data_IF_957168637733
#
_entry.id   IF_957168637733
#
_cell.length_a   1.000
_cell.length_b   1.000
_cell.length_c   1.000
_cell.angle_alpha   90.00
_cell.angle_beta   90.00
_cell.angle_gamma   90.00
#
_symmetry.space_group_name_H-M   'P 1'
#
loop_
_entity.id
_entity.type
_entity.pdbx_description
1 polymer ?
#
# COMPACT_ATOMS: atom_id res chain seq x y z
N UNK A 1 -21.06 -21.45 -11.19
CA UNK A 1 -19.74 -20.54 -10.14
C UNK A 1 -20.40 -19.14 -10.13
N UNK A 2 -20.30 -18.73 -8.93
CA UNK A 2 -20.37 -17.10 -9.44
C UNK A 2 -19.26 -16.49 -10.02
N UNK A 3 -19.78 -15.34 -11.10
CA UNK A 3 -18.78 -15.07 -11.70
C UNK A 3 -17.87 -13.86 -10.49
N UNK A 4 -16.88 -14.05 -9.88
CA UNK A 4 -16.02 -13.13 -9.65
C UNK A 4 -15.65 -11.82 -10.29
N UNK A 5 -16.97 -10.58 -10.32
CA UNK A 5 -16.37 -9.54 -10.63
C UNK A 5 -14.81 -9.20 -10.29
N UNK A 6 -13.82 -8.11 -10.93
CA UNK A 6 -12.38 -8.13 -10.26
C UNK A 6 -12.72 -7.21 -9.58
N UNK A 7 -11.47 -7.69 -8.58
CA UNK A 7 -11.59 -6.44 -7.85
C UNK A 7 -11.08 -5.07 -8.10
N UNK A 8 -11.76 -4.07 -7.35
CA UNK A 8 -11.65 -3.13 -7.70
C UNK A 8 -11.15 -2.44 -6.31
N UNK A 9 -10.61 -1.21 -6.47
CA UNK A 9 -10.37 0.05 -5.06
C UNK A 9 -11.93 0.13 -4.09
N UNK A 10 -12.80 0.60 -4.52
CA UNK A 10 -13.88 0.74 -3.96
C UNK A 10 -14.68 -1.02 -3.45
N UNK A 11 -14.66 -2.30 -4.30
CA UNK A 11 -14.62 -2.90 -3.33
C UNK A 11 -14.01 -3.71 -2.26
N UNK A 12 -12.60 -3.97 -2.51
CA UNK A 12 -11.74 -3.99 -1.25
C UNK A 12 -12.17 -2.60 -0.16
N UNK A 13 -12.70 -1.50 -0.52
CA UNK A 13 -12.99 -0.53 0.77
C UNK A 13 -14.47 -0.96 1.32
N UNK A 14 -14.91 -1.22 0.66
CA UNK A 14 -16.65 -1.77 0.96
C UNK A 14 -16.04 -3.37 1.93
N UNK A 15 -15.43 -4.32 1.31
CA UNK A 15 -14.88 -5.29 1.96
C UNK A 15 -14.74 -5.08 3.36
N UNK A 16 -13.86 -3.85 3.42
CA UNK A 16 -12.87 -3.75 4.81
C UNK A 16 -14.20 -3.20 5.36
N UNK A 17 -14.86 -2.29 5.16
CA UNK A 17 -16.14 -1.46 6.21
C UNK A 17 -16.90 -2.31 6.66
N UNK A 18 -17.25 -3.58 5.19
CA UNK A 18 -18.13 -4.79 6.17
C UNK A 18 -17.62 -5.89 7.28
N UNK A 19 -16.00 -5.78 7.01
CA UNK A 19 -14.92 -6.54 8.01
C UNK A 19 -14.97 -6.34 9.28
N UNK A 20 -14.79 -4.81 9.40
CA UNK A 20 -14.79 -4.14 10.34
C UNK A 20 -16.02 -4.06 11.54
N UNK A 21 -16.96 -3.72 10.34
CA UNK A 21 -18.41 -3.86 11.01
C UNK A 21 -19.04 -4.74 11.91
N UNK A 22 -19.02 -6.09 11.31
CA UNK A 22 -19.58 -7.49 11.53
C UNK A 22 -18.30 -7.72 13.17
N UNK A 23 -17.75 -7.20 13.09
CA UNK A 23 -17.01 -7.27 14.30
C UNK A 23 -17.24 -6.19 15.34
N UNK A 24 -17.95 -5.64 15.10
CA UNK A 24 -17.95 -4.06 16.32
C UNK A 24 -16.71 -3.57 16.39
N UNK A 25 -15.58 -2.80 15.57
CA UNK A 25 -14.04 -2.65 15.64
C UNK A 25 -13.97 -1.13 15.22
N UNK A 26 -15.10 -0.82 14.89
CA UNK A 26 -15.04 0.55 14.51
C UNK A 26 -14.48 1.68 15.65
N UNK A 27 -14.56 1.25 16.94
CA UNK A 27 -14.29 2.20 17.93
C UNK A 27 -12.29 2.11 17.91
N UNK A 28 -11.68 0.88 16.99
CA UNK A 28 -10.08 0.96 17.38
C UNK A 28 -9.55 1.38 15.98
N UNK A 29 -10.01 1.80 14.86
CA UNK A 29 -10.06 2.60 14.04
C UNK A 29 -10.06 3.71 13.57
N UNK A 30 -9.28 4.00 14.77
CA UNK A 30 -9.14 5.78 14.62
C UNK A 30 -7.85 5.92 13.96
N UNK A 31 -8.10 6.64 13.22
CA UNK A 31 -7.09 7.35 12.03
C UNK A 31 -5.28 7.40 12.79
N UNK A 32 -5.15 7.51 14.21
CA UNK A 32 -3.75 7.45 14.76
C UNK A 32 -4.01 6.05 14.79
N UNK A 33 -4.60 4.91 15.21
CA UNK A 33 -4.47 3.64 15.47
C UNK A 33 -3.65 2.89 13.92
N UNK A 34 -4.57 3.48 13.08
CA UNK A 34 -4.32 2.61 11.18
C UNK A 34 -3.32 3.18 10.83
N UNK A 35 -2.47 4.27 11.46
CA UNK A 35 -1.12 4.82 11.00
C UNK A 35 -0.18 4.10 11.92
N UNK A 36 -0.42 3.69 12.66
CA UNK A 36 0.33 2.79 13.43
C UNK A 36 0.08 1.33 12.85
N UNK A 37 -0.67 0.73 12.79
CA UNK A 37 -0.80 -0.20 11.86
C UNK A 37 -0.16 -0.30 10.33
N UNK A 38 -0.37 0.55 9.83
CA UNK A 38 0.25 0.93 8.47
C UNK A 38 2.02 0.62 8.85
N UNK A 39 2.30 1.87 9.49
CA UNK A 39 3.78 1.47 10.24
C UNK A 39 4.11 -0.13 10.46
N UNK A 40 3.41 -0.64 11.25
CA UNK A 40 4.11 -2.13 11.36
C UNK A 40 4.09 -2.82 10.18
N UNK A 41 2.88 -3.09 9.36
CA UNK A 41 2.87 -3.75 8.29
C UNK A 41 4.09 -3.26 7.52
N UNK A 42 4.90 -1.75 7.12
CA UNK A 42 5.82 -1.50 6.67
C UNK A 42 6.61 -2.39 6.97
N UNK A 43 7.39 -2.22 8.70
CA UNK A 43 8.20 -2.88 9.29
C UNK A 43 8.09 -4.01 8.47
N UNK A 44 7.10 -5.44 8.51
CA UNK A 44 6.64 -6.44 8.26
C UNK A 44 7.64 -6.64 6.81
N UNK A 45 6.75 -5.72 6.00
CA UNK A 45 7.48 -5.98 4.40
C UNK A 45 8.87 -5.65 4.49
N UNK A 46 9.75 -4.74 5.30
CA UNK A 46 10.81 -4.25 5.32
C UNK A 46 11.44 -5.65 5.20
N UNK A 47 11.41 -6.76 7.10
CA UNK A 47 12.02 -8.10 7.11
C UNK A 47 12.03 -8.09 6.12
N UNK A 48 11.11 -8.69 5.10
CA UNK A 48 11.64 -9.53 4.06
C UNK A 48 12.79 -9.31 3.34
N UNK A 49 12.76 -8.42 3.09
CA UNK A 49 14.46 -7.79 2.40
C UNK A 49 15.58 -7.45 3.31
N UNK A 50 15.31 -7.52 4.46
CA UNK A 50 16.53 -6.21 5.60
C UNK A 50 17.87 -7.02 5.27
N UNK A 51 18.24 -8.64 4.53
CA UNK A 51 19.32 -9.33 5.40
C UNK A 51 19.94 -9.51 3.40
N UNK A 52 19.29 -8.76 2.46
CA UNK A 52 19.30 -9.42 1.05
C UNK A 52 20.23 -8.31 0.60
N UNK A 53 21.52 -9.08 -0.23
CA UNK A 53 21.86 -7.95 -1.62
C UNK A 53 21.07 -7.49 -2.41
N UNK A 54 21.83 -6.52 -3.17
CA UNK A 54 20.87 -6.01 -4.36
C UNK A 54 20.47 -6.91 -5.39
N UNK A 55 21.45 -8.11 -5.30
CA UNK A 55 20.86 -8.64 -6.42
C UNK A 55 19.70 -9.78 -5.92
N UNK A 56 19.84 -10.33 -4.80
CA UNK A 56 19.18 -10.84 -4.22
C UNK A 56 17.58 -10.13 -4.08
N UNK A 57 17.72 -8.91 -3.58
CA UNK A 57 15.93 -8.31 -3.91
C UNK A 57 15.51 -8.33 -5.30
N UNK A 58 16.41 -8.82 -5.89
CA UNK A 58 15.50 -8.81 -7.46
C UNK A 58 15.63 -10.02 -7.67
N UNK A 59 15.93 -11.44 -7.45
CA UNK A 59 15.97 -12.36 -7.28
C UNK A 59 15.03 -13.50 -6.45
N UNK A 60 13.69 -12.87 -5.97
CA UNK A 60 13.36 -13.80 -5.17
C UNK A 60 12.36 -15.10 -5.37
N UNK A 61 12.66 -16.11 -4.27
CA UNK A 61 12.52 -17.34 -5.23
C UNK A 61 11.25 -17.13 -4.18
N UNK A 62 10.40 -18.39 -4.79
CA UNK A 62 8.48 -18.18 -4.80
C UNK A 62 7.96 -18.13 -3.96
N UNK A 63 8.78 -18.63 -2.55
CA UNK A 63 8.28 -18.59 -1.33
C UNK A 63 8.79 -17.27 -0.41
N UNK A 64 9.36 -16.50 -0.60
CA UNK A 64 9.98 -15.16 -0.36
C UNK A 64 9.13 -14.23 -1.25
N UNK A 65 8.56 -14.50 -2.54
CA UNK A 65 7.63 -13.85 -3.75
C UNK A 65 6.40 -13.68 -2.47
N UNK A 66 5.87 -14.83 -2.40
CA UNK A 66 4.87 -15.01 -1.85
C UNK A 66 4.64 -14.37 -0.63
N UNK A 67 5.23 -14.24 0.47
CA UNK A 67 5.61 -13.59 1.63
C UNK A 67 5.57 -11.71 1.43
N UNK A 68 6.60 -11.57 0.70
CA UNK A 68 6.64 -10.32 0.08
C UNK A 68 5.29 -9.74 -0.42
N UNK A 69 4.70 -10.70 -1.12
CA UNK A 69 3.51 -10.18 -1.90
C UNK A 69 1.94 -10.15 -0.49
N UNK A 70 2.10 -10.96 0.28
CA UNK A 70 1.45 -10.87 1.40
C UNK A 70 1.29 -9.42 2.43
N UNK A 71 2.83 -9.10 2.91
CA UNK A 71 3.01 -7.72 3.69
C UNK A 71 2.65 -6.50 2.47
N UNK A 72 2.83 -6.54 1.25
CA UNK A 72 2.43 -5.39 0.59
C UNK A 72 0.81 -5.59 0.36
N UNK A 73 0.16 -6.34 0.46
CA UNK A 73 -1.20 -6.25 0.60
C UNK A 73 -1.98 -5.90 1.87
N UNK A 74 -1.33 -6.39 3.14
CA UNK A 74 -1.41 -5.17 4.22
C UNK A 74 -0.89 -4.11 4.39
N UNK A 75 0.44 -3.72 3.66
CA UNK A 75 0.53 -2.37 3.53
C UNK A 75 -0.73 -1.56 3.32
N UNK A 76 -1.33 -2.19 1.97
CA UNK A 76 -1.72 -1.37 1.12
C UNK A 76 -3.65 -1.75 1.50
N UNK A 77 -3.80 -2.64 2.22
CA UNK A 77 -5.25 -2.86 3.26
C UNK A 77 -5.23 -1.66 4.15
N UNK A 78 -4.12 -1.31 4.80
CA UNK A 78 -4.47 -0.47 6.32
C UNK A 78 -4.18 1.02 5.77
N UNK A 79 -3.36 1.29 4.21
CA UNK A 79 -3.28 2.66 3.70
C UNK A 79 -4.99 3.42 3.12
N UNK A 80 -5.50 1.90 2.29
CA UNK A 80 -6.73 2.35 2.19
C UNK A 80 -7.84 2.63 3.48
N UNK A 81 -7.76 1.49 4.40
CA UNK A 81 -8.60 1.95 5.47
C UNK A 81 -8.27 2.80 6.13
N UNK A 82 -7.19 3.60 6.38
CA UNK A 82 -7.10 5.28 6.68
C UNK A 82 -6.94 6.07 6.17
N UNK A 83 -7.44 6.03 4.55
CA UNK A 83 -7.62 6.96 3.50
C UNK A 83 -9.20 7.19 3.52
N UNK A 84 -10.21 5.60 3.86
CA UNK A 84 -11.79 5.68 3.65
C UNK A 84 -11.64 6.54 5.47
N UNK A 85 -11.37 5.79 6.40
CA UNK A 85 -11.39 6.88 7.88
C UNK A 85 -11.29 8.09 7.94
N UNK A 86 -10.91 8.61 6.84
CA UNK A 86 -10.08 10.08 6.69
C UNK A 86 -10.85 11.13 5.75
N UNK A 87 -11.60 10.15 4.65
CA UNK A 87 -12.53 10.59 3.69
C UNK A 87 -12.04 11.03 2.18
N UNK A 88 -11.07 10.33 2.47
CA UNK A 88 -9.81 11.13 1.20
C UNK A 88 -9.97 10.15 -0.10
N UNK A 89 -9.86 10.54 -0.87
CA UNK A 89 -9.87 9.34 -1.79
C UNK A 89 -8.63 9.11 -2.47
N UNK A 90 -8.17 8.26 -2.28
CA UNK A 90 -6.43 7.83 -2.30
C UNK A 90 -6.00 8.06 -4.27
N UNK A 91 -7.33 7.35 -4.77
CA UNK A 91 -7.07 7.48 -6.44
C UNK A 91 -6.35 8.87 -6.76
N UNK A 92 -7.23 9.64 -7.07
CA UNK A 92 -7.54 10.76 -7.17
C UNK A 92 -5.98 11.51 -6.26
N UNK A 93 -5.67 11.67 -4.95
CA UNK A 93 -4.29 11.88 -4.73
C UNK A 93 -3.33 11.62 -4.98
N UNK A 94 -3.16 10.52 -5.52
CA UNK A 94 -2.07 9.73 -5.78
C UNK A 94 -2.17 10.03 -7.08
N UNK A 95 -2.90 10.57 -8.58
CA UNK A 95 -3.08 10.69 -9.44
C UNK A 95 -2.08 12.19 -9.77
N UNK A 96 -3.30 13.45 -8.88
CA UNK A 96 -2.52 14.67 -8.72
C UNK A 96 -1.04 14.76 -7.95
N UNK A 97 -0.79 13.78 -6.74
CA UNK A 97 1.21 13.69 -6.49
C UNK A 97 1.39 13.46 -7.88
N UNK A 98 1.02 12.26 -8.98
CA UNK A 98 2.39 11.85 -9.87
C UNK A 98 2.23 13.23 -11.13
N UNK A 99 1.45 13.78 -11.27
CA UNK A 99 1.31 14.95 -11.91
C UNK A 99 2.33 16.58 -11.48
N UNK A 100 2.29 16.54 -9.95
CA UNK A 100 3.04 17.16 -9.44
C UNK A 100 4.62 16.91 -9.31
N UNK A 101 4.88 15.33 -9.50
CA UNK A 101 6.29 15.19 -9.27
C UNK A 101 6.64 15.29 -10.73
N UNK A 102 6.25 14.94 -11.57
CA UNK A 102 6.34 15.12 -12.88
C UNK A 102 6.46 16.36 -13.40
N UNK A 103 5.80 17.23 -13.14
CA UNK A 103 6.55 19.01 -13.15
C UNK A 103 7.68 19.54 -12.34
N UNK A 104 7.77 18.59 -10.74
CA UNK A 104 9.27 18.86 -10.18
C UNK A 104 10.31 18.16 -10.37
N UNK A 105 10.12 16.94 -11.22
CA UNK A 105 11.18 16.11 -11.75
C UNK A 105 11.29 15.50 -13.16
N UNK A 106 11.22 17.08 -14.11
CA UNK A 106 11.31 16.80 -15.60
C UNK A 106 12.40 15.70 -16.46
N UNK A 107 11.51 14.89 -16.85
CA UNK A 107 12.37 13.64 -17.68
C UNK A 107 13.89 13.91 -18.35
N UNK A 108 13.56 15.16 -18.90
CA UNK A 108 14.97 16.10 -19.59
C UNK A 108 15.63 16.30 -18.53
N UNK A 109 15.78 16.75 -17.27
CA UNK A 109 16.74 16.84 -16.33
C UNK A 109 17.26 16.03 -15.89
N UNK A 110 16.84 14.52 -15.32
CA UNK A 110 16.80 13.77 -14.84
C UNK A 110 17.07 11.67 -15.71
N UNK A 111 17.57 12.08 -16.75
CA UNK A 111 18.01 11.07 -17.87
C UNK A 111 19.56 10.94 -16.93
N UNK A 112 19.64 9.49 -16.63
CA UNK A 112 20.82 8.97 -16.03
C UNK A 112 20.94 9.27 -14.64
N UNK A 113 20.06 10.07 -13.72
CA UNK A 113 20.79 10.88 -12.70
C UNK A 113 19.24 10.38 -11.29
N UNK A 114 19.66 9.46 -10.55
CA UNK A 114 19.02 9.35 -9.44
C UNK A 114 18.23 10.65 -8.50
N UNK A 115 17.55 10.85 -8.69
CA UNK A 115 17.01 12.25 -7.61
C UNK A 115 17.62 12.20 -6.18
N UNK A 116 17.88 12.81 -5.67
CA UNK A 116 18.59 12.99 -4.23
C UNK A 116 17.45 12.88 -3.61
N UNK A 117 17.60 11.86 -2.53
CA UNK A 117 16.29 11.55 -1.63
C UNK A 117 16.66 12.27 -0.16
#
# INVERSE_FOLDING_TARGET
MKEVEPATIQSIEERLRRFVSERGWQRFQTPKNLAMALAAECGELLEQFQWLGPEESRDLGADKQRAVAAEMADVFIYLLRLADELGLDLLQEAWDKMAANEAKYPAQSFQDKAPKA
#
